data_IF_395527419300
#
_entry.id   IF_395527419300
#
_cell.length_a   1.000
_cell.length_b   1.000
_cell.length_c   1.000
_cell.angle_alpha   90.00
_cell.angle_beta   90.00
_cell.angle_gamma   90.00
#
_symmetry.space_group_name_H-M   'P 1'
#
loop_
_entity.id
_entity.type
_entity.pdbx_description
1 polymer ?
#
# COMPACT_ATOMS: atom_id res chain seq x y z
N UNK A 1 5.16 69.70 -3.04
CA UNK A 1 5.81 68.94 -2.66
C UNK A 1 5.57 67.92 -2.64
N UNK A 2 5.15 66.81 -3.60
CA UNK A 2 4.74 65.56 -4.13
C UNK A 2 5.88 64.60 -3.32
N UNK A 3 5.56 63.65 -2.32
CA UNK A 3 5.80 62.68 -1.94
C UNK A 3 5.66 61.35 -2.49
N UNK A 4 6.53 60.98 -3.09
CA UNK A 4 6.47 59.76 -3.68
C UNK A 4 7.23 58.18 -3.02
N UNK A 5 5.77 57.42 -2.54
CA UNK A 5 6.07 56.31 -2.10
C UNK A 5 6.48 55.29 -2.62
N UNK A 6 7.73 54.84 -2.68
CA UNK A 6 8.65 53.80 -3.12
C UNK A 6 7.90 52.01 -2.61
N UNK A 7 7.04 51.74 -2.90
CA UNK A 7 6.27 50.34 -2.41
C UNK A 7 7.69 49.30 -2.99
N UNK A 8 8.38 48.61 -2.09
CA UNK A 8 9.91 47.47 -2.44
C UNK A 8 8.64 46.29 -2.36
N UNK A 9 8.50 45.53 -3.45
CA UNK A 9 8.00 44.27 -3.21
C UNK A 9 9.03 43.51 -2.76
N UNK A 10 9.07 42.70 -2.12
CA UNK A 10 9.70 41.65 -1.84
C UNK A 10 9.26 40.63 -2.18
N UNK A 11 9.50 39.65 -3.62
CA UNK A 11 9.50 38.39 -4.16
C UNK A 11 9.95 37.47 -3.20
N UNK A 12 9.16 36.93 -2.35
CA UNK A 12 9.43 35.96 -1.26
C UNK A 12 9.88 34.29 -2.45
N UNK A 13 10.83 34.49 -3.10
CA UNK A 13 11.08 32.41 -3.54
C UNK A 13 11.65 31.74 -3.06
N UNK A 14 9.82 31.18 -1.94
CA UNK A 14 10.17 29.83 -2.01
C UNK A 14 10.83 28.73 -2.39
N UNK A 15 11.74 27.94 -2.13
CA UNK A 15 12.54 26.83 -2.58
C UNK A 15 11.28 25.83 -2.31
N UNK A 16 10.79 25.43 -3.97
CA UNK A 16 10.51 24.54 -3.91
C UNK A 16 11.34 23.03 -3.58
N UNK A 17 11.61 22.78 -2.70
CA UNK A 17 12.15 21.32 -2.00
C UNK A 17 11.25 20.19 -2.58
N UNK A 18 11.86 19.95 -4.04
CA UNK A 18 11.82 18.83 -4.45
C UNK A 18 12.21 17.72 -3.67
N UNK A 19 11.13 16.74 -3.08
CA UNK A 19 11.56 15.36 -2.33
C UNK A 19 11.95 14.70 -3.14
N UNK A 20 13.09 14.50 -3.09
CA UNK A 20 13.67 13.62 -4.31
C UNK A 20 13.10 12.34 -3.63
N UNK A 21 11.99 11.30 -4.63
CA UNK A 21 11.26 9.96 -4.44
C UNK A 21 12.77 9.15 -4.13
N UNK A 22 13.12 8.44 -2.42
CA UNK A 22 14.20 7.64 -2.51
C UNK A 22 13.71 6.46 -3.43
N UNK A 23 14.92 6.02 -4.19
CA UNK A 23 14.61 4.97 -5.28
C UNK A 23 14.74 3.87 -4.27
N UNK A 24 14.23 2.96 -4.74
CA UNK A 24 14.36 1.28 -3.96
C UNK A 24 15.53 0.69 -4.76
N UNK A 25 17.01 0.29 -3.69
CA UNK A 25 17.98 -0.44 -4.02
C UNK A 25 17.65 -1.87 -4.01
N UNK A 26 18.39 -2.92 -4.07
CA UNK A 26 18.50 -4.50 -3.95
C UNK A 26 18.65 -4.41 -2.57
N UNK A 27 19.84 -3.92 -2.13
CA UNK A 27 19.65 -3.67 -0.32
C UNK A 27 18.09 -3.48 0.29
N UNK A 28 17.98 -2.46 0.44
CA UNK A 28 16.47 -1.53 0.90
C UNK A 28 15.10 -3.01 0.32
N UNK A 29 15.15 -3.30 -0.75
CA UNK A 29 14.21 -4.19 -1.43
C UNK A 29 14.48 -5.48 -0.34
N UNK A 30 15.53 -5.93 -0.20
CA UNK A 30 15.71 -7.43 0.64
C UNK A 30 15.41 -7.13 2.63
N UNK A 31 15.90 -6.02 2.99
CA UNK A 31 15.42 -5.13 3.78
C UNK A 31 14.12 -5.24 4.20
N UNK A 32 13.47 -4.52 3.33
CA UNK A 32 11.63 -4.51 3.24
C UNK A 32 10.51 -6.05 3.42
N UNK A 33 11.82 -6.52 1.91
CA UNK A 33 10.99 -8.25 2.48
C UNK A 33 10.98 -8.82 3.95
N UNK A 34 12.32 -8.62 4.67
CA UNK A 34 12.65 -9.17 5.65
C UNK A 34 11.83 -8.74 6.79
N UNK A 35 11.07 -7.24 6.90
CA UNK A 35 10.23 -6.73 7.53
C UNK A 35 8.71 -6.62 7.46
N UNK A 36 8.39 -6.65 5.85
CA UNK A 36 7.32 -7.37 5.56
C UNK A 36 6.99 -8.91 6.49
N UNK A 37 8.15 -9.75 6.28
CA UNK A 37 7.36 -11.41 7.23
C UNK A 37 7.09 -11.00 8.68
N UNK A 38 8.04 -9.92 9.45
CA UNK A 38 7.46 -9.59 10.61
C UNK A 38 6.73 -9.09 10.88
N UNK A 39 5.47 -8.39 10.29
CA UNK A 39 4.67 -8.03 10.55
C UNK A 39 3.52 -8.43 11.28
N UNK A 40 3.08 -8.26 12.40
CA UNK A 40 2.38 -9.15 12.85
C UNK A 40 1.46 -8.78 14.21
N UNK A 41 1.53 -6.80 13.70
CA UNK A 41 0.76 -5.83 14.44
C UNK A 41 0.37 -4.38 13.45
N UNK A 42 -0.57 -3.63 13.85
CA UNK A 42 -0.83 -2.59 12.76
C UNK A 42 0.69 -1.43 13.31
N UNK A 43 0.90 -1.57 14.47
CA UNK A 43 2.62 -0.62 14.64
C UNK A 43 3.63 -1.02 13.61
N UNK A 44 4.25 -2.41 13.70
CA UNK A 44 5.19 -2.88 12.66
C UNK A 44 4.34 -2.53 11.50
N UNK A 45 3.09 -2.52 10.56
CA UNK A 45 2.59 -2.39 9.60
C UNK A 45 3.17 -1.13 8.96
N UNK A 46 2.87 -0.15 9.74
CA UNK A 46 2.82 1.47 10.00
C UNK A 46 4.55 1.71 9.87
N UNK A 47 5.25 1.38 10.79
CA UNK A 47 6.68 1.49 10.84
C UNK A 47 7.36 0.91 9.45
N UNK A 48 7.04 -0.22 9.04
CA UNK A 48 7.08 -1.06 7.64
C UNK A 48 7.29 0.15 7.06
N UNK A 49 5.84 0.83 6.46
CA UNK A 49 5.76 1.61 5.40
C UNK A 49 6.47 2.97 5.42
N UNK A 50 6.93 3.47 6.40
CA UNK A 50 7.18 4.25 6.85
C UNK A 50 8.65 4.15 6.12
N UNK A 51 9.35 3.13 6.79
CA UNK A 51 10.78 2.79 6.47
C UNK A 51 10.93 2.52 4.71
N UNK A 52 9.86 1.72 4.23
CA UNK A 52 10.26 0.81 3.12
C UNK A 52 9.16 1.06 1.47
N UNK A 53 8.28 2.51 1.75
CA UNK A 53 7.13 2.47 1.26
C UNK A 53 7.29 2.77 -0.48
N UNK A 54 8.96 3.53 -0.04
CA UNK A 54 9.68 3.49 -1.46
C UNK A 54 10.12 2.18 -2.18
N UNK A 55 10.14 0.80 -1.86
CA UNK A 55 9.91 -0.37 -1.87
C UNK A 55 8.69 -0.91 -2.35
N UNK A 56 7.19 -0.13 -2.18
CA UNK A 56 6.50 -1.32 -2.62
C UNK A 56 5.95 -1.47 -3.95
N UNK A 57 6.89 -2.49 -4.59
CA UNK A 57 6.67 -2.81 -5.62
C UNK A 57 7.30 -4.36 -5.73
N UNK A 58 6.69 -5.24 -6.84
CA UNK A 58 6.66 -6.46 -7.32
C UNK A 58 6.49 -7.54 -5.78
N UNK A 59 7.51 -8.03 -5.53
CA UNK A 59 7.08 -9.24 -3.98
C UNK A 59 6.81 -8.33 -2.76
N UNK A 60 7.36 -7.07 -2.74
CA UNK A 60 7.80 -6.35 -1.49
C UNK A 60 6.11 -5.26 -1.23
N UNK A 61 5.55 -4.92 -2.64
CA UNK A 61 4.11 -5.09 -2.86
C UNK A 61 3.48 -6.03 -2.47
N UNK A 62 3.47 -7.29 -2.96
CA UNK A 62 2.67 -8.42 -2.53
C UNK A 62 2.77 -9.01 -0.75
N UNK A 63 3.48 -8.77 -0.52
CA UNK A 63 3.91 -9.26 1.17
C UNK A 63 3.45 -7.97 1.76
N UNK A 64 3.06 -7.09 1.79
CA UNK A 64 2.61 -5.79 2.76
C UNK A 64 0.97 -6.03 2.11
N UNK A 65 0.24 -6.32 0.85
CA UNK A 65 -1.05 -6.64 0.57
C UNK A 65 -1.34 -8.21 1.68
N UNK A 66 -0.42 -9.00 1.70
CA UNK A 66 -0.84 -10.19 2.61
C UNK A 66 -1.10 -9.62 4.08
N UNK A 67 0.23 -9.06 4.75
CA UNK A 67 0.34 -8.86 5.80
C UNK A 67 -0.86 -7.41 6.07
N UNK A 68 -1.39 -6.90 5.10
CA UNK A 68 -2.10 -5.62 5.88
C UNK A 68 -3.71 -6.74 6.24
N UNK A 69 -3.92 -7.70 5.41
CA UNK A 69 -5.08 -8.30 4.91
C UNK A 69 -4.99 -9.11 5.96
N UNK A 70 -4.16 -9.78 6.58
CA UNK A 70 -3.73 -10.93 7.61
C UNK A 70 -4.39 -10.01 8.82
N UNK A 71 -3.75 -8.81 8.80
CA UNK A 71 -4.42 -8.01 10.36
C UNK A 71 -6.02 -7.23 10.00
N UNK A 72 -6.56 -7.23 8.73
CA UNK A 72 -7.59 -6.74 8.42
C UNK A 72 -8.79 -7.72 9.07
N UNK A 73 -8.55 -9.00 8.19
CA UNK A 73 -9.29 -10.23 8.69
C UNK A 73 -9.00 -10.72 10.27
N UNK A 74 -7.77 -10.69 10.83
CA UNK A 74 -7.85 -10.68 12.05
C UNK A 74 -8.53 -9.40 13.26
N UNK A 75 -9.09 -8.42 12.71
CA UNK A 75 -10.48 -7.93 13.37
C UNK A 75 -10.30 -7.31 14.48
N UNK A 76 -8.62 -6.61 14.87
CA UNK A 76 -7.92 -6.67 16.28
C UNK A 76 -7.32 -4.93 16.34
N UNK A 77 -7.82 -4.86 17.62
CA UNK A 77 -6.81 -3.25 17.52
C UNK A 77 -7.43 -2.33 16.36
N UNK A 78 -8.69 -2.01 15.99
CA UNK A 78 -8.48 -1.20 14.68
C UNK A 78 -8.48 0.06 15.38
N UNK A 79 -8.72 1.08 16.90
CA UNK A 79 -8.04 1.86 16.32
C UNK A 79 -6.74 2.23 16.49
N UNK A 80 -5.75 1.69 16.15
CA UNK A 80 -4.28 1.89 15.68
C UNK A 80 -4.43 2.40 14.28
N UNK A 81 -4.85 1.06 13.80
CA UNK A 81 -4.60 1.81 12.16
C UNK A 81 -5.63 2.69 11.82
N UNK A 82 -7.19 3.02 12.61
CA UNK A 82 -7.85 4.30 11.96
C UNK A 82 -7.21 5.41 12.91
N UNK A 83 -6.13 5.94 13.48
CA UNK A 83 -6.04 6.81 14.11
C UNK A 83 -4.21 6.86 13.25
N UNK A 84 -4.21 6.09 12.59
CA UNK A 84 -2.94 6.02 11.60
C UNK A 84 -3.09 6.51 10.38
N UNK A 85 -4.49 5.98 10.31
CA UNK A 85 -4.82 6.63 8.71
C UNK A 85 -5.59 8.01 8.70
N UNK A 86 -6.07 8.29 9.98
CA UNK A 86 -6.59 9.52 10.11
C UNK A 86 -5.39 10.76 10.37
N UNK A 87 -4.08 10.47 10.96
CA UNK A 87 -2.60 11.77 11.36
C UNK A 87 -2.31 11.76 9.73
N UNK A 88 -2.39 10.56 8.81
CA UNK A 88 -1.25 10.22 7.61
C UNK A 88 -2.20 10.20 6.31
N UNK A 89 -2.60 10.85 5.64
CA UNK A 89 -3.41 10.81 3.62
C UNK A 89 -2.47 9.86 3.17
N UNK A 90 -1.48 10.19 3.36
CA UNK A 90 -0.79 8.87 2.60
C UNK A 90 -0.78 7.48 2.58
N UNK A 91 -0.68 7.27 3.70
CA UNK A 91 -0.91 5.89 4.87
C UNK A 91 -2.29 5.88 4.07
N UNK A 92 -3.46 6.51 4.64
CA UNK A 92 -4.66 5.81 4.25
C UNK A 92 -4.84 5.75 2.54
N UNK A 93 -4.16 6.56 2.00
CA UNK A 93 -4.28 5.78 0.37
C UNK A 93 -3.42 5.00 -0.01
N UNK A 94 -2.09 4.83 0.50
CA UNK A 94 -1.45 3.47 0.29
C UNK A 94 -2.13 2.03 1.27
N UNK A 95 -3.20 2.05 2.51
CA UNK A 95 -3.88 1.17 3.00
C UNK A 95 -4.95 0.87 1.74
N UNK A 96 -5.79 1.87 1.48
CA UNK A 96 -6.62 1.70 0.00
C UNK A 96 -6.43 0.74 -0.94
N UNK A 97 -4.96 1.34 -1.49
CA UNK A 97 -4.19 0.95 -2.79
C UNK A 97 -4.36 -0.70 -2.42
N UNK A 98 -4.14 -1.09 -1.29
CA UNK A 98 -3.80 -2.63 -0.61
C UNK A 98 -4.53 -3.39 -0.88
N UNK A 99 -5.73 -2.80 0.18
CA UNK A 99 -6.97 -3.63 -0.02
C UNK A 99 -8.05 -4.01 -1.10
N UNK A 100 -7.46 -2.60 -2.62
CA UNK A 100 -8.21 -2.99 -3.74
C UNK A 100 -7.64 -3.62 -4.82
N UNK A 101 -6.06 -4.17 -4.02
CA UNK A 101 -5.08 -5.03 -5.01
C UNK A 101 -5.70 -6.51 -5.13
N UNK A 102 -5.46 -7.02 -6.38
CA UNK A 102 -5.64 -8.41 -7.29
C UNK A 102 -5.49 -9.21 -5.93
N UNK A 103 -3.92 -9.29 -5.34
CA UNK A 103 -4.26 -10.28 -3.99
C UNK A 103 -5.16 -9.86 -2.86
N UNK A 104 -5.49 -9.34 -2.57
CA UNK A 104 -6.79 -9.09 -1.42
C UNK A 104 -7.70 -9.59 -1.76
N UNK A 105 -8.19 -10.09 -3.19
CA UNK A 105 -9.89 -10.31 -3.40
C UNK A 105 -10.20 -11.24 -2.55
N UNK A 106 -9.53 -12.06 -2.25
CA UNK A 106 -10.54 -13.44 -1.31
C UNK A 106 -10.86 -12.65 0.18
N UNK A 107 -9.88 -11.98 0.83
CA UNK A 107 -10.33 -11.53 2.11
C UNK A 107 -11.10 -10.31 1.85
N UNK A 108 -11.15 -9.85 1.07
CA UNK A 108 -12.47 -8.48 0.98
C UNK A 108 -13.77 -8.76 1.46
N UNK A 109 -14.41 -9.90 1.12
CA UNK A 109 -15.26 -10.19 1.29
C UNK A 109 -15.56 -10.12 2.83
N UNK A 110 -14.64 -10.68 3.44
CA UNK A 110 -14.48 -10.88 4.68
C UNK A 110 -15.05 -10.03 5.19
N UNK A 111 -13.76 -8.86 5.00
CA UNK A 111 -13.03 -7.73 5.58
C UNK A 111 -14.58 -6.86 5.57
N UNK A 112 -15.30 -7.09 4.48
CA UNK A 112 -16.79 -5.97 3.86
C UNK A 112 -17.74 -6.40 5.04
N UNK A 113 -17.69 -7.97 5.48
CA UNK A 113 -18.52 -8.48 6.38
C UNK A 113 -18.25 -8.37 7.79
N UNK A 114 -17.04 -8.36 8.46
CA UNK A 114 -16.71 -7.63 9.55
C UNK A 114 -16.73 -5.57 9.72
N UNK A 115 -16.49 -5.21 8.78
CA UNK A 115 -17.30 -3.87 8.95
C UNK A 115 -18.17 -3.85 8.65
N UNK A 116 -19.22 -4.55 8.41
CA UNK A 116 -20.81 -4.01 8.47
C UNK A 116 -21.75 -4.86 10.00
N UNK A 117 -20.58 -5.54 10.42
CA UNK A 117 -21.71 -6.45 11.09
C UNK A 117 -20.62 -6.69 12.75
N UNK A 118 -19.62 -6.10 12.54
CA UNK A 118 -18.47 -6.48 13.76
C UNK A 118 -17.89 -5.25 13.83
N UNK A 119 -18.55 -3.68 13.91
CA UNK A 119 -17.58 -2.85 13.78
C UNK A 119 -17.48 -2.57 15.20
N UNK A 120 -16.00 -2.28 16.06
CA UNK A 120 -16.14 -2.03 17.40
C UNK A 120 -16.80 -0.51 17.48
N UNK A 121 -16.61 -0.27 18.77
CA UNK A 121 -17.36 1.20 19.36
C UNK A 121 -16.44 1.62 19.28
N UNK A 122 -17.09 3.29 18.68
CA UNK A 122 -16.43 4.48 18.47
C UNK A 122 -15.37 4.16 17.14
N UNK A 123 -15.49 2.93 16.37
CA UNK A 123 -15.13 3.05 14.81
C UNK A 123 -16.11 2.86 13.80
N UNK A 124 -16.99 3.31 13.96
CA UNK A 124 -18.14 3.86 12.94
C UNK A 124 -17.85 4.62 11.76
N UNK A 125 -17.07 5.16 11.84
CA UNK A 125 -16.61 6.09 10.68
C UNK A 125 -15.26 5.43 9.61
N UNK A 126 -14.53 4.70 10.95
CA UNK A 126 -13.91 3.93 10.16
C UNK A 126 -14.30 2.58 9.01
N UNK A 127 -15.14 2.00 9.86
CA UNK A 127 -15.75 0.48 9.22
C UNK A 127 -16.70 1.56 8.16
N UNK A 128 -17.64 2.23 8.25
CA UNK A 128 -18.22 2.90 7.25
C UNK A 128 -17.20 3.14 5.72
N UNK A 129 -16.12 3.67 5.78
CA UNK A 129 -15.56 4.06 5.25
C UNK A 129 -14.73 3.05 4.52
N UNK A 130 -14.03 1.81 5.14
CA UNK A 130 -13.95 0.63 4.85
C UNK A 130 -15.01 -0.34 4.16
N UNK A 131 -15.97 -0.42 4.76
CA UNK A 131 -16.88 -1.45 3.93
C UNK A 131 -17.20 -0.74 2.85
N UNK A 132 -17.28 1.37 2.29
CA UNK A 132 -17.24 1.46 0.99
C UNK A 132 -16.15 1.52 0.22
N UNK A 133 -15.11 1.15 0.80
CA UNK A 133 -13.44 0.65 0.07
C UNK A 133 -13.56 -0.45 -0.71
N UNK A 134 -14.01 -1.35 0.15
CA UNK A 134 -13.99 -3.33 0.12
C UNK A 134 -15.21 -3.83 -0.29
N UNK A 135 -16.27 -3.02 -0.98
CA UNK A 135 -17.46 -3.42 -1.35
C UNK A 135 -17.34 -4.03 -2.61
N UNK A 136 -18.10 -5.47 -2.46
CA UNK A 136 -18.00 -6.19 -3.54
C UNK A 136 -18.50 -5.91 -4.45
N UNK A 137 -18.52 -6.12 -5.64
CA UNK A 137 -18.66 -5.59 -7.34
C UNK A 137 -18.02 -4.15 -7.41
N UNK A 138 -17.12 -3.59 -6.39
CA UNK A 138 -16.16 -2.74 -7.01
C UNK A 138 -14.72 -2.89 -7.36
N UNK A 139 -14.51 -2.66 -8.74
CA UNK A 139 -13.17 -3.10 -9.53
C UNK A 139 -12.07 -2.71 -8.85
N UNK A 140 -11.27 -3.78 -8.18
CA UNK A 140 -9.87 -3.40 -7.57
C UNK A 140 -9.22 -3.05 -8.49
N UNK A 141 -7.84 -1.75 -7.80
CA UNK A 141 -6.92 -1.33 -8.83
C UNK A 141 -6.20 -1.90 -9.93
N UNK A 142 -6.74 -1.69 -10.83
CA UNK A 142 -5.89 -2.10 -12.48
C UNK A 142 -4.77 -2.31 -11.68
N UNK A 143 -3.98 -3.53 -12.28
CA UNK A 143 -2.47 -3.93 -12.10
C UNK A 143 -2.13 -3.01 -12.83
N UNK A 144 -1.26 -1.99 -12.70
CA UNK A 144 -0.03 -1.23 -13.32
C UNK A 144 0.33 -2.58 -14.26
N UNK A 145 0.07 -2.31 -15.67
CA UNK A 145 0.35 -2.89 -16.07
C UNK A 145 1.80 -3.76 -16.44
N UNK A 146 1.77 -4.87 -15.90
CA UNK A 146 3.11 -5.77 -16.10
C UNK A 146 3.40 -6.02 -17.44
N UNK A 147 4.61 -4.86 -17.89
CA UNK A 147 4.83 -4.89 -19.47
C UNK A 147 5.91 -6.66 -18.59
N UNK A 148 5.10 -7.59 -19.23
CA UNK A 148 5.56 -8.56 -18.89
C UNK A 148 5.44 -9.36 -20.63
N UNK A 149 7.06 -9.72 -20.99
CA UNK A 149 7.22 -10.04 -21.94
C UNK A 149 7.08 -11.68 -22.03
N UNK A 150 6.12 -12.77 -21.56
CA UNK A 150 6.01 -13.78 -21.56
C UNK A 150 6.82 -14.23 -22.50
N UNK A 151 8.01 -14.39 -22.61
CA UNK A 151 8.71 -15.63 -23.47
C UNK A 151 8.34 -17.21 -22.49
N UNK A 152 7.18 -17.52 -22.70
CA UNK A 152 7.36 -18.72 -22.08
C UNK A 152 7.68 -19.49 -23.72
N UNK A 153 9.26 -19.99 -24.04
CA UNK A 153 9.36 -20.92 -24.38
C UNK A 153 9.37 -21.73 -24.53
N UNK A 154 7.81 -23.06 -25.21
CA UNK A 154 7.84 -24.90 -24.86
C UNK A 154 9.35 -24.96 -24.75
N UNK A 155 9.43 -25.96 -23.36
CA UNK A 155 10.44 -26.91 -23.69
C UNK A 155 10.35 -27.45 -24.58
N UNK A 156 11.29 -28.12 -25.27
CA UNK A 156 11.48 -28.76 -25.99
C UNK A 156 11.18 -30.69 -25.24
N UNK A 157 11.17 -31.04 -25.90
CA UNK A 157 10.66 -33.29 -25.32
C UNK A 157 12.25 -33.24 -25.12
N UNK A 158 12.68 -33.90 -24.42
CA UNK A 158 13.75 -34.51 -24.01
C UNK A 158 13.68 -35.92 -24.82
N UNK A 159 14.41 -36.54 -25.48
CA UNK A 159 15.07 -37.31 -26.08
C UNK A 159 15.03 -38.37 -25.50
N UNK A 160 14.66 -39.38 -25.24
CA UNK A 160 14.24 -40.92 -24.76
C UNK A 160 15.69 -41.69 -25.17
N UNK A 161 16.16 -41.83 -23.65
CA UNK A 161 17.28 -43.13 -23.28
C UNK A 161 17.65 -44.22 -24.45
N UNK A 162 18.28 -43.94 -25.64
CA UNK A 162 18.53 -45.09 -26.18
C UNK A 162 18.79 -46.64 -25.33
N UNK A 163 18.04 -47.09 -25.29
CA UNK A 163 18.55 -48.44 -24.37
C UNK A 163 19.29 -49.47 -25.45
N UNK A 164 20.28 -49.55 -25.94
CA UNK A 164 20.92 -50.69 -26.19
C UNK A 164 21.13 -51.87 -25.74
#
# INVERSE_FOLDING_TARGET
>A
MKKIATLLACALALPLAAHAQKVCSAADATAAQKAVDKIVSWQNLEKAWHDYRHCDKDTVDDGFTDALMRLMVGWKNLDAISAAMARDAEYKKWVHKHVLSPAAKDDREDVYALAKKSCPAKQDAFCAELAEVVKPGKPGAAPAAASGDTLFEPLKPIPAPNTK
#
